data_IF_360620854759
#
_entry.id   IF_360620854759
#
_cell.length_a   1.000
_cell.length_b   1.000
_cell.length_c   1.000
_cell.angle_alpha   90.00
_cell.angle_beta   90.00
_cell.angle_gamma   90.00
#
_symmetry.space_group_name_H-M   'P 1'
#
loop_
_entity.id
_entity.type
_entity.pdbx_description
1 polymer ?
#
# COMPACT_ATOMS: atom_id res chain seq x y z
N UNK A 1 -6.46 15.09 -5.87
CA UNK A 1 -6.68 15.04 -7.08
C UNK A 1 -5.00 14.28 -7.80
N UNK A 2 -4.25 15.40 -7.72
CA UNK A 2 -2.95 14.71 -8.34
C UNK A 2 -2.64 12.99 -7.76
N UNK A 3 -2.32 13.16 -6.71
CA UNK A 3 -1.69 11.65 -6.07
C UNK A 3 -3.09 10.67 -6.28
N UNK A 4 -4.12 11.14 -6.85
CA UNK A 4 -4.72 9.87 -7.62
C UNK A 4 -4.67 9.36 -8.80
N UNK A 5 -4.25 10.36 -9.20
CA UNK A 5 -4.16 10.58 -11.37
C UNK A 5 -2.37 9.59 -11.04
N UNK A 6 -1.60 10.26 -10.25
CA UNK A 6 -0.12 9.35 -9.48
C UNK A 6 -0.04 7.45 -9.67
N UNK A 7 -1.43 7.64 -8.63
CA UNK A 7 -1.64 5.74 -8.13
C UNK A 7 -2.12 4.93 -9.59
N UNK A 8 -3.45 5.51 -10.37
CA UNK A 8 -3.87 5.21 -11.49
C UNK A 8 -2.71 5.32 -12.33
N UNK A 9 -1.53 6.17 -12.67
CA UNK A 9 -0.70 6.15 -13.90
C UNK A 9 0.17 4.93 -13.68
N UNK A 10 1.01 4.76 -12.23
CA UNK A 10 1.58 3.94 -11.91
C UNK A 10 1.09 2.54 -12.35
N UNK A 11 -0.54 2.38 -11.30
CA UNK A 11 -0.90 0.87 -11.65
C UNK A 11 -1.78 0.67 -13.34
N UNK A 12 -1.70 1.47 -14.74
CA UNK A 12 -2.06 1.38 -15.84
C UNK A 12 -0.93 0.92 -16.33
N UNK A 13 0.57 1.41 -16.04
CA UNK A 13 2.05 1.43 -16.68
C UNK A 13 1.93 2.58 -17.80
N UNK A 14 2.13 2.07 -19.52
CA UNK A 14 1.75 2.75 -20.59
C UNK A 14 0.58 2.33 -20.89
N UNK A 15 -0.31 2.26 -20.95
CA UNK A 15 -1.88 1.98 -20.99
C UNK A 15 -2.21 3.59 -20.38
N UNK A 16 -2.28 4.86 -20.72
CA UNK A 16 -2.87 5.44 -20.64
C UNK A 16 -4.52 5.70 -20.56
N UNK A 17 -5.27 5.37 -19.44
CA UNK A 17 -6.32 5.70 -19.87
C UNK A 17 -6.71 7.04 -18.81
N UNK A 18 -7.65 7.85 -19.03
CA UNK A 18 -8.09 8.83 -17.85
C UNK A 18 -8.83 8.17 -17.53
N UNK A 19 -9.22 7.97 -16.35
CA UNK A 19 -9.92 7.29 -15.10
C UNK A 19 -10.73 8.48 -14.36
N UNK A 20 -11.87 8.98 -14.92
CA UNK A 20 -12.95 10.13 -14.27
C UNK A 20 -13.34 9.88 -12.80
N UNK A 21 -13.74 10.55 -12.34
CA UNK A 21 -14.39 9.77 -11.15
C UNK A 21 -15.68 9.22 -11.39
N UNK A 22 -16.15 9.32 -12.65
CA UNK A 22 -17.49 8.10 -12.65
C UNK A 22 -16.68 6.92 -13.13
N UNK A 23 -15.52 6.57 -13.61
CA UNK A 23 -14.38 5.85 -13.87
C UNK A 23 -14.13 4.63 -12.91
N UNK A 24 -14.18 5.14 -11.49
CA UNK A 24 -13.93 4.57 -10.53
C UNK A 24 -15.07 3.56 -9.46
N UNK A 25 -15.64 3.04 -11.12
CA UNK A 25 -17.00 2.02 -10.64
C UNK A 25 -16.45 0.49 -10.34
N UNK A 26 -16.71 -0.46 -9.23
CA UNK A 26 -16.10 -1.21 -8.80
C UNK A 26 -16.55 -2.17 -9.96
N UNK A 27 -16.96 -2.42 -10.57
CA UNK A 27 -17.31 -3.31 -12.26
C UNK A 27 -16.14 -3.15 -13.53
N UNK A 28 -16.03 -1.44 -13.57
CA UNK A 28 -14.78 -1.31 -14.49
C UNK A 28 -13.62 -1.25 -14.24
N UNK A 29 -13.50 -1.13 -13.00
CA UNK A 29 -12.52 -1.39 -12.51
C UNK A 29 -11.55 -2.89 -11.90
N UNK A 30 -12.76 -3.52 -11.83
CA UNK A 30 -12.69 -5.22 -11.62
C UNK A 30 -12.29 -5.87 -13.33
N UNK A 31 -13.18 -5.47 -14.43
CA UNK A 31 -12.98 -5.38 -15.92
C UNK A 31 -11.38 -5.51 -16.26
N UNK A 32 -11.11 -4.11 -15.99
CA UNK A 32 -9.73 -3.92 -16.17
C UNK A 32 -8.28 -4.57 -15.81
N UNK A 33 -8.95 -5.20 -14.71
CA UNK A 33 -8.18 -6.09 -13.72
C UNK A 33 -8.17 -7.10 -13.59
N UNK A 34 -8.94 -7.48 -14.26
CA UNK A 34 -9.62 -8.95 -14.15
C UNK A 34 -8.71 -10.57 -14.77
N UNK A 35 -7.46 -9.96 -15.40
CA UNK A 35 -6.48 -11.01 -15.54
C UNK A 35 -5.19 -10.62 -15.05
N UNK A 36 -4.94 -9.37 -13.86
CA UNK A 36 -3.88 -9.14 -13.27
C UNK A 36 -3.75 -9.51 -11.71
N UNK A 37 -2.77 -9.89 -11.20
CA UNK A 37 -2.54 -10.13 -9.56
C UNK A 37 -1.81 -8.50 -9.17
N UNK A 38 -2.19 -8.00 -7.91
CA UNK A 38 -2.21 -6.06 -8.07
C UNK A 38 -2.09 -6.48 -6.60
N UNK A 39 -0.56 -5.96 -5.89
CA UNK A 39 -0.21 -5.52 -4.54
C UNK A 39 -0.28 -3.67 -5.04
N UNK A 40 -1.18 -3.07 -3.98
CA UNK A 40 -1.05 -2.05 -3.66
C UNK A 40 -0.24 -1.74 -2.41
N UNK A 41 0.57 -1.40 -1.58
CA UNK A 41 1.01 -0.64 -0.31
C UNK A 41 0.67 0.65 -0.15
N UNK A 42 0.23 1.20 1.06
CA UNK A 42 -0.10 2.49 1.00
C UNK A 42 0.59 2.72 2.19
N UNK A 43 1.44 3.49 2.33
CA UNK A 43 2.25 3.62 3.27
C UNK A 43 2.04 5.27 4.53
N UNK A 44 2.14 5.05 5.78
CA UNK A 44 1.66 6.10 6.65
C UNK A 44 0.58 7.14 6.18
N UNK A 45 -0.59 6.35 6.20
CA UNK A 45 -2.14 6.31 5.82
C UNK A 45 -2.52 7.26 6.87
N UNK A 46 -2.85 8.46 6.67
CA UNK A 46 -3.26 9.45 7.94
C UNK A 46 -4.85 9.94 7.95
N UNK A 47 -5.60 9.45 6.86
CA UNK A 47 -6.73 9.72 6.85
C UNK A 47 -7.38 8.38 6.01
N UNK A 48 -8.63 8.27 6.48
CA UNK A 48 -9.21 6.93 5.34
C UNK A 48 -10.09 7.26 4.20
N UNK A 49 -10.35 8.50 4.29
CA UNK A 49 -11.45 9.46 2.83
C UNK A 49 -10.38 9.43 2.31
N UNK A 50 -8.62 9.99 2.19
CA UNK A 50 -8.22 10.26 0.93
C UNK A 50 -7.59 9.25 0.79
N UNK A 51 -7.11 8.05 1.21
CA UNK A 51 -6.86 6.75 0.97
C UNK A 51 -7.71 6.29 0.39
N UNK A 52 -9.60 6.38 0.41
CA UNK A 52 -10.44 5.58 -0.28
C UNK A 52 -10.62 6.29 -1.69
N UNK A 53 -10.47 7.74 -1.48
CA UNK A 53 -10.81 8.91 -2.98
C UNK A 53 -8.96 8.25 -3.54
N UNK A 54 -8.22 8.09 -3.26
CA UNK A 54 -6.91 7.97 -4.17
C UNK A 54 -7.13 6.63 -4.79
N UNK A 55 -7.79 5.34 -4.16
CA UNK A 55 -7.72 4.40 -4.94
C UNK A 55 -9.28 3.47 -5.86
N UNK A 56 -9.73 4.90 -5.33
CA UNK A 56 -11.41 4.93 -6.11
C UNK A 56 -11.92 3.90 -5.75
N UNK A 57 -12.11 3.85 -4.03
CA UNK A 57 -12.97 2.77 -3.42
C UNK A 57 -12.55 1.70 -2.87
N UNK A 58 -12.32 1.00 -1.65
CA UNK A 58 -11.86 -0.05 -1.32
C UNK A 58 -12.19 -1.69 -1.96
N UNK A 59 -13.55 -1.31 -3.00
CA UNK A 59 -14.77 -2.47 -3.30
C UNK A 59 -14.75 -3.21 -4.51
N UNK A 60 -13.19 -2.99 -4.87
CA UNK A 60 -12.88 -3.53 -6.16
C UNK A 60 -11.72 -4.10 -6.31
N UNK A 61 -10.95 -4.23 -5.33
CA UNK A 61 -9.60 -5.43 -4.94
C UNK A 61 -10.22 -6.67 -4.37
N UNK A 62 -10.82 -7.30 -5.36
CA UNK A 62 -11.56 -8.78 -5.42
C UNK A 62 -10.20 -9.65 -5.70
N UNK A 63 -11.08 -10.96 -5.61
CA UNK A 63 -9.82 -12.47 -5.51
C UNK A 63 -9.22 -12.47 -6.69
N UNK A 64 -7.60 -11.86 -6.29
CA UNK A 64 -5.93 -12.09 -6.82
C UNK A 64 -5.53 -10.73 -6.18
N UNK A 65 -6.16 -9.65 -6.01
CA UNK A 65 -5.43 -8.28 -5.30
C UNK A 65 -5.39 -8.20 -4.18
N UNK A 66 -4.71 -8.01 -3.36
CA UNK A 66 -4.24 -7.51 -2.08
C UNK A 66 -4.04 -5.62 -2.04
N UNK A 67 -4.65 -5.22 -1.12
CA UNK A 67 -3.58 -3.54 -0.53
C UNK A 67 -3.61 -4.32 0.71
N UNK A 68 -2.38 -2.94 1.08
CA UNK A 68 -1.63 -3.02 2.19
C UNK A 68 -2.29 -2.01 2.96
N UNK A 69 -2.71 -1.13 3.76
CA UNK A 69 -2.67 0.34 4.27
C UNK A 69 -1.93 0.06 5.75
N UNK A 70 -0.59 1.16 5.67
CA UNK A 70 0.06 0.75 6.77
C UNK A 70 0.07 2.48 7.67
N UNK A 71 -0.73 2.64 8.60
CA UNK A 71 -0.75 3.94 9.32
C UNK A 71 0.09 3.63 10.89
N UNK A 72 0.64 4.74 11.56
CA UNK A 72 0.68 4.78 12.90
C UNK A 72 -0.42 5.06 13.84
N UNK A 73 -1.89 5.18 13.16
CA UNK A 73 -2.86 5.53 13.81
C UNK A 73 -4.18 4.30 13.33
N UNK A 74 -4.23 3.26 14.49
CA UNK A 74 -4.86 2.35 14.68
C UNK A 74 -6.69 2.72 13.87
N UNK A 75 -6.82 3.87 14.57
CA UNK A 75 -8.64 4.65 14.65
C UNK A 75 -8.52 4.73 12.68
N UNK A 76 -7.26 4.96 12.16
CA UNK A 76 -6.99 5.35 10.81
C UNK A 76 -7.34 4.32 10.00
N UNK A 77 -6.97 2.73 10.14
CA UNK A 77 -7.35 1.84 9.61
C UNK A 77 -8.78 1.39 10.12
N UNK A 78 -9.20 1.16 11.39
CA UNK A 78 -10.77 0.84 11.21
C UNK A 78 -11.70 1.48 10.06
N UNK A 79 -11.55 3.26 10.70
CA UNK A 79 -12.40 3.83 9.28
C UNK A 79 -11.81 3.39 8.06
N UNK A 80 -10.85 2.90 7.49
CA UNK A 80 -10.48 2.09 6.18
C UNK A 80 -11.71 0.45 6.15
N UNK A 81 -11.81 0.12 7.17
CA UNK A 81 -12.68 -1.00 7.17
C UNK A 81 -11.93 -2.24 6.80
N UNK A 82 -10.47 -2.33 7.17
CA UNK A 82 -9.74 -3.20 6.84
C UNK A 82 -10.38 -4.83 7.77
N UNK A 83 -10.23 -5.65 6.74
CA UNK A 83 -10.34 -6.82 6.58
C UNK A 83 -9.50 -7.74 7.74
N UNK A 84 -8.50 -7.80 7.70
CA UNK A 84 -7.25 -8.09 8.60
C UNK A 84 -6.23 -7.65 8.97
N UNK A 85 -6.59 -7.06 10.30
CA UNK A 85 -5.67 -5.41 10.87
C UNK A 85 -4.60 -6.68 11.42
N UNK A 86 -3.12 -5.75 11.48
CA UNK A 86 -2.00 -6.59 11.86
C UNK A 86 -1.34 -5.56 12.68
N UNK A 87 -0.68 -5.58 14.14
CA UNK A 87 -0.29 -5.01 14.71
C UNK A 87 1.45 -5.34 14.51
N UNK A 88 2.35 -4.36 14.01
CA UNK A 88 3.77 -4.61 14.03
C UNK A 88 3.90 -4.31 15.40
N UNK A 89 4.34 -5.60 16.03
CA UNK A 89 5.28 -5.07 17.63
C UNK A 89 6.71 -4.82 17.06
N UNK A 90 7.09 -4.22 18.65
CA UNK A 90 8.37 -3.60 18.40
C UNK A 90 9.60 -5.21 18.75
N UNK A 91 10.22 -4.96 18.00
CA UNK A 91 11.30 -5.85 17.87
C UNK A 91 11.93 -5.68 19.58
N UNK A 92 12.18 -7.66 19.82
CA UNK A 92 12.58 -7.81 21.19
C UNK A 92 14.41 -7.39 20.78
N UNK A 93 15.15 -7.22 21.98
CA UNK A 93 16.53 -6.92 21.83
C UNK A 93 17.33 -7.73 21.59
N UNK A 94 17.20 -9.16 21.32
CA UNK A 94 17.90 -10.25 20.46
C UNK A 94 17.29 -9.61 19.01
N UNK A 95 15.85 -9.47 18.26
CA UNK A 95 15.59 -9.35 17.43
C UNK A 95 16.51 -7.81 16.80
N UNK A 96 15.90 -6.70 17.66
CA UNK A 96 16.34 -5.65 17.21
C UNK A 96 18.49 -5.82 16.91
N UNK A 97 19.30 -6.09 17.82
CA UNK A 97 20.93 -6.90 17.52
C UNK A 97 21.08 -7.51 16.26
N UNK A 98 20.15 -8.61 16.00
CA UNK A 98 20.37 -9.29 14.83
C UNK A 98 20.32 -8.99 13.34
N UNK A 99 18.87 -7.50 13.81
CA UNK A 99 18.41 -6.61 12.30
C UNK A 99 19.98 -6.07 12.38
N UNK A 100 20.21 -5.08 13.24
CA UNK A 100 21.91 -4.09 13.33
C UNK A 100 22.75 -4.96 12.46
N UNK A 101 22.94 -6.45 13.46
CA UNK A 101 24.50 -6.66 12.86
C UNK A 101 24.09 -7.23 11.25
N UNK A 102 23.02 -7.36 11.13
CA UNK A 102 23.09 -7.47 9.41
C UNK A 102 22.93 -6.43 8.97
N UNK A 103 22.58 -5.89 9.42
CA UNK A 103 22.96 -4.15 8.62
C UNK A 103 24.06 -3.49 8.05
N UNK A 104 24.64 -3.56 9.52
CA UNK A 104 26.18 -3.21 9.59
C UNK A 104 27.12 -3.95 8.74
N UNK A 105 26.93 -5.01 8.62
CA UNK A 105 27.92 -6.22 7.56
C UNK A 105 27.21 -6.20 6.34
N UNK A 106 26.44 -5.35 5.90
CA UNK A 106 25.63 -5.40 4.40
C UNK A 106 25.63 -6.79 4.03
N UNK A 107 25.21 -7.79 4.98
CA UNK A 107 24.58 -9.37 4.84
C UNK A 107 23.45 -9.38 4.16
N UNK A 108 22.69 -8.41 4.52
CA UNK A 108 21.29 -8.35 3.65
C UNK A 108 20.70 -7.34 3.09
N UNK A 109 20.99 -7.36 1.88
CA UNK A 109 20.91 -5.91 0.61
C UNK A 109 19.26 -5.83 0.95
N UNK A 110 18.21 -6.46 1.08
CA UNK A 110 17.04 -5.92 1.58
C UNK A 110 16.92 -5.23 2.76
N UNK A 111 17.67 -5.58 3.78
CA UNK A 111 17.70 -4.59 5.07
C UNK A 111 18.12 -3.43 4.82
N UNK A 112 19.07 -3.01 3.85
CA UNK A 112 20.41 -2.00 3.61
C UNK A 112 19.29 -0.79 2.75
N UNK A 113 18.25 -1.61 2.26
CA UNK A 113 17.81 -0.78 0.78
C UNK A 113 16.37 -0.23 1.61
N UNK A 114 15.47 -1.19 2.75
CA UNK A 114 14.56 -0.71 3.48
C UNK A 114 15.29 0.86 4.81
N UNK A 115 16.38 -0.06 5.21
CA UNK A 115 17.30 1.32 6.12
C UNK A 115 16.98 2.78 5.47
N UNK A 116 17.88 2.46 4.00
CA UNK A 116 17.88 3.83 3.35
C UNK A 116 16.57 4.38 2.83
N UNK A 117 15.38 3.64 2.88
CA UNK A 117 13.71 4.42 2.81
C UNK A 117 13.55 4.68 3.80
N UNK A 118 13.96 4.46 5.06
CA UNK A 118 13.17 4.65 6.95
C UNK A 118 14.09 6.22 6.85
N UNK A 119 14.84 7.08 6.24
CA UNK A 119 15.16 8.49 6.82
C UNK A 119 14.80 9.49 6.05
N UNK A 120 13.30 9.32 5.45
CA UNK A 120 12.31 10.24 5.13
C UNK A 120 11.43 10.68 6.49
#
# INVERSE_FOLDING_TARGET
RQMRDDFFSKLFGEEKLSIGACDTKPSFMRDLFHNKAILVVIDDVSSARDAEYVVGGFGWFSRGHRIILTSRRKQVLVQCKVKEPYEIHKLCENESFRLCKQYLKEENAIISELMSCSSG
#
